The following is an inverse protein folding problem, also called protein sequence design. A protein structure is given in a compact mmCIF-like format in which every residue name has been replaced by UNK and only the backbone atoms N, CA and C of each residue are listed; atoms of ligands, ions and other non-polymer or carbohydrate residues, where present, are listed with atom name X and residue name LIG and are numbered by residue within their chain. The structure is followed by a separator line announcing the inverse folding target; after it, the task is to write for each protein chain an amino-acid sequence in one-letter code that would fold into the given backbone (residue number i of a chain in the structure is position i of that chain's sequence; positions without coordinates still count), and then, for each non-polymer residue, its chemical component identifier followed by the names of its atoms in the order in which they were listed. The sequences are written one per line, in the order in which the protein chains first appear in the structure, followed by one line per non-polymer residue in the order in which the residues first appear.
data_IF_150680779160
#
_entry.id   IF_150680779160
#
_cell.length_a   1.000
_cell.length_b   1.000
_cell.length_c   1.000
_cell.angle_alpha   90.00
_cell.angle_beta   90.00
_cell.angle_gamma   90.00
#
_symmetry.space_group_name_H-M   'P 1'
#
loop_
_entity.id
_entity.type
_entity.pdbx_description
1 polymer ?
#
# COMPACT_ATOMS: atom_id res chain seq x y z
N UNK A 1 33.79 9.06 27.98
CA UNK A 1 32.88 8.30 27.62
C UNK A 1 31.94 8.06 28.44
N UNK A 2 30.71 8.70 27.75
CA UNK A 2 29.59 8.29 28.39
C UNK A 2 28.68 7.61 27.18
N UNK A 3 27.80 6.73 27.68
CA UNK A 3 27.14 5.40 27.03
C UNK A 3 26.17 5.94 26.00
N UNK A 4 25.80 5.52 25.11
CA UNK A 4 24.28 5.55 24.08
C UNK A 4 23.64 4.78 24.73
N UNK A 5 22.35 5.37 25.52
CA UNK A 5 21.35 4.13 25.68
C UNK A 5 20.10 4.37 24.66
N UNK A 6 20.09 3.95 23.27
CA UNK A 6 19.10 3.68 22.59
C UNK A 6 18.31 2.73 23.27
N UNK A 7 17.54 3.44 23.84
CA UNK A 7 16.16 2.67 24.26
C UNK A 7 15.42 3.74 23.44
N UNK A 8 15.10 3.19 22.01
CA UNK A 8 13.52 3.64 21.98
C UNK A 8 13.39 2.43 19.97
N UNK A 9 12.76 1.11 20.48
CA UNK A 9 12.52 0.33 19.96
C UNK A 9 10.93 0.25 20.21
N UNK A 10 9.98 1.14 19.75
CA UNK A 10 8.39 1.07 19.61
C UNK A 10 7.58 2.08 19.32
N UNK A 11 7.27 1.28 18.18
CA UNK A 11 6.59 1.76 17.30
C UNK A 11 6.40 1.55 16.04
N UNK A 12 6.80 0.32 15.95
CA UNK A 12 6.66 -0.59 14.30
C UNK A 12 5.25 -1.62 14.82
N UNK A 13 4.09 -0.82 15.02
CA UNK A 13 3.20 -1.81 14.85
C UNK A 13 2.81 -2.34 13.47
N UNK A 14 3.11 -3.45 13.33
CA UNK A 14 3.22 -4.49 12.19
C UNK A 14 2.41 -4.99 11.93
N UNK A 15 1.04 -4.39 11.37
CA UNK A 15 -0.45 -5.25 11.07
C UNK A 15 -1.11 -4.61 9.55
N UNK A 16 -1.01 -4.91 8.71
CA UNK A 16 -0.85 -6.20 7.88
C UNK A 16 0.40 -6.71 6.69
N UNK A 17 1.89 -6.12 6.51
CA UNK A 17 2.91 -6.25 5.79
C UNK A 17 2.92 -7.90 5.56
N UNK A 18 2.51 -8.04 4.46
CA UNK A 18 2.23 -9.41 4.10
C UNK A 18 1.55 -9.25 2.95
N UNK A 19 2.38 -10.03 1.68
CA UNK A 19 1.71 -10.00 0.69
C UNK A 19 1.89 -11.51 0.03
N UNK A 20 0.19 -12.00 -0.82
CA UNK A 20 0.50 -13.27 -0.92
C UNK A 20 0.92 -13.88 -2.06
N UNK A 21 1.82 -14.80 -2.24
CA UNK A 21 2.59 -14.87 -3.84
C UNK A 21 2.12 -16.75 -4.44
N UNK A 22 1.29 -16.84 -5.38
CA UNK A 22 1.05 -18.17 -5.14
C UNK A 22 0.52 -18.83 -4.44
N UNK A 23 -0.28 -18.25 -3.43
CA UNK A 23 -0.61 -18.63 -1.96
C UNK A 23 -0.08 -18.92 -0.71
N UNK A 24 1.36 -18.40 -1.03
CA UNK A 24 2.18 -18.26 -0.25
C UNK A 24 2.26 -16.99 0.50
N UNK A 25 2.35 -16.58 1.85
CA UNK A 25 2.21 -16.01 2.31
C UNK A 25 3.65 -14.93 2.67
N UNK A 26 4.00 -14.14 2.24
CA UNK A 26 5.74 -13.10 1.82
C UNK A 26 5.45 -12.20 3.29
N UNK A 27 6.24 -12.55 4.75
CA UNK A 27 6.48 -11.34 5.14
C UNK A 27 7.14 -9.71 4.89
N UNK A 28 6.77 -8.74 4.81
CA UNK A 28 7.54 -7.44 4.61
C UNK A 28 7.29 -7.27 5.75
N UNK A 29 8.71 -6.28 6.02
CA UNK A 29 8.55 -4.97 6.93
C UNK A 29 7.60 -4.09 6.30
N UNK A 30 7.50 -2.88 6.94
CA UNK A 30 6.37 -1.21 6.90
C UNK A 30 7.44 -1.12 5.58
N UNK A 31 8.31 -0.97 5.46
CA UNK A 31 9.25 -0.09 4.30
C UNK A 31 9.23 -1.30 3.46
N UNK A 32 9.58 -1.99 3.22
CA UNK A 32 9.66 -2.96 1.58
C UNK A 32 8.04 -3.52 1.51
N UNK A 33 6.87 -3.45 2.09
CA UNK A 33 5.93 -2.82 1.97
C UNK A 33 5.33 -1.58 1.14
N UNK A 34 5.99 -1.15 1.70
CA UNK A 34 5.45 0.54 1.37
C UNK A 34 6.37 0.55 -0.25
N UNK A 35 7.70 0.30 -0.31
CA UNK A 35 8.28 0.18 -1.67
C UNK A 35 7.63 -0.46 -2.72
N UNK A 36 7.02 -1.85 -2.50
CA UNK A 36 6.26 -2.27 -3.25
C UNK A 36 4.87 -1.44 -3.82
N UNK A 37 4.21 -1.63 -2.81
CA UNK A 37 2.91 -0.63 -2.77
C UNK A 37 3.01 0.38 -3.77
N UNK A 38 4.49 1.27 -3.95
CA UNK A 38 4.86 2.61 -4.16
C UNK A 38 5.18 2.02 -5.87
N UNK A 39 5.63 1.14 -6.13
CA UNK A 39 6.03 0.37 -7.44
C UNK A 39 4.13 -0.26 -8.27
N UNK A 40 4.14 -0.83 -7.54
CA UNK A 40 3.00 -1.58 -7.79
C UNK A 40 1.59 -0.40 -8.52
N UNK A 41 1.22 0.73 -8.10
CA UNK A 41 0.29 1.95 -8.22
C UNK A 41 0.82 2.91 -9.32
N UNK A 42 2.45 2.82 -9.49
CA UNK A 42 2.94 3.21 -10.59
C UNK A 42 3.79 3.05 -11.73
N UNK A 43 3.24 2.00 -12.23
CA UNK A 43 4.07 1.39 -13.16
C UNK A 43 4.85 2.53 -14.05
N UNK A 44 5.92 1.33 -14.83
CA UNK A 44 6.29 2.13 -15.79
C UNK A 44 7.15 3.73 -14.58
N UNK A 45 6.80 3.96 -14.03
CA UNK A 45 7.58 5.57 -13.38
C UNK A 45 9.07 5.45 -12.74
N UNK A 46 9.88 6.32 -12.76
CA UNK A 46 11.13 6.08 -12.39
C UNK A 46 10.70 6.98 -11.13
N UNK A 47 11.54 6.35 -9.73
CA UNK A 47 11.55 7.03 -8.72
C UNK A 47 12.99 7.06 -8.83
N UNK A 48 13.56 8.50 -7.98
CA UNK A 48 15.04 8.65 -7.69
C UNK A 48 15.06 8.20 -6.12
N UNK A 49 16.36 8.01 -5.68
CA UNK A 49 16.32 7.19 -4.29
C UNK A 49 15.65 8.95 -3.27
N UNK A 50 16.34 10.14 -3.24
CA UNK A 50 15.60 11.08 -2.87
C UNK A 50 13.82 11.08 -2.64
N UNK A 51 13.62 10.97 -4.29
CA UNK A 51 12.03 10.75 -4.01
C UNK A 51 10.83 9.72 -3.48
N UNK A 52 11.79 8.71 -3.48
CA UNK A 52 11.66 7.58 -2.83
C UNK A 52 11.28 7.55 -1.39
N UNK A 53 12.50 8.26 -0.93
CA UNK A 53 12.63 8.94 0.63
C UNK A 53 11.55 10.02 1.56
N UNK A 54 11.01 11.56 0.38
CA UNK A 54 10.27 11.78 0.44
C UNK A 54 9.06 11.40 0.38
N UNK A 55 9.35 10.31 0.04
CA UNK A 55 7.56 9.75 -0.19
C UNK A 55 7.04 8.80 0.91
N UNK A 56 8.39 7.88 1.23
CA UNK A 56 8.26 6.66 2.00
C UNK A 56 8.21 7.71 3.71
N UNK A 57 9.39 8.59 4.07
CA UNK A 57 10.00 9.19 5.20
C UNK A 57 9.36 11.00 4.78
N UNK A 58 9.21 10.83 6.34
CA UNK A 58 8.57 12.28 6.81
C UNK A 58 10.29 12.90 7.00
N UNK A 59 10.22 14.30 7.64
CA UNK A 59 11.01 15.26 7.63
C UNK A 59 12.17 15.19 8.80
N UNK A 60 11.45 14.29 9.49
CA UNK A 60 12.57 14.00 10.88
C UNK A 60 13.14 12.58 10.99
N UNK A 61 13.06 11.55 10.24
CA UNK A 61 13.93 10.22 10.59
C UNK A 61 13.90 9.60 8.75
N UNK A 62 14.31 10.11 8.13
CA UNK A 62 14.25 10.02 6.78
C UNK A 62 15.90 8.86 6.87
N UNK A 63 16.07 7.76 6.37
CA UNK A 63 16.93 6.98 6.44
C UNK A 63 17.59 7.43 5.42
N UNK A 64 19.45 6.76 5.29
CA UNK A 64 20.19 7.59 4.04
C UNK A 64 19.41 6.74 2.60
N UNK A 65 19.80 7.57 1.42
CA UNK A 65 19.75 7.30 0.24
C UNK A 65 20.32 5.39 0.46
N UNK A 66 21.53 5.49 0.51
CA UNK A 66 22.18 4.60 0.61
C UNK A 66 21.18 2.95 1.33
N UNK A 67 20.19 3.74 2.34
CA UNK A 67 19.72 2.52 3.03
C UNK A 67 18.28 2.09 1.81
N UNK A 68 17.86 3.05 0.80
CA UNK A 68 16.89 2.64 -0.12
C UNK A 68 17.80 1.26 -0.80
N UNK A 69 18.62 1.54 -1.25
CA UNK A 69 19.65 0.06 -2.00
C UNK A 69 19.02 -0.87 -1.36
N UNK A 70 19.70 -1.26 0.45
CA UNK A 70 19.23 -2.39 0.83
C UNK A 70 18.03 -2.99 1.37
N UNK A 71 16.48 -1.62 1.22
CA UNK A 71 15.73 -1.60 0.89
C UNK A 71 15.29 -2.90 -0.20
N UNK A 72 15.56 -2.18 -0.99
CA UNK A 72 15.50 -2.56 -2.44
C UNK A 72 15.78 -3.92 -2.76
N UNK A 73 17.27 -4.19 -2.23
CA UNK A 73 17.32 -5.69 -2.24
C UNK A 73 17.19 -6.78 -2.05
N UNK A 74 16.99 -6.16 -0.38
CA UNK A 74 16.09 -7.44 0.51
C UNK A 74 13.99 -7.44 0.24
N UNK A 75 13.82 -6.80 -0.51
CA UNK A 75 12.56 -6.89 -1.24
C UNK A 75 12.26 -7.67 -2.18
N UNK A 76 13.34 -6.95 -3.33
CA UNK A 76 13.70 -8.71 -4.14
C UNK A 76 13.57 -9.86 -3.57
N UNK A 77 14.99 -9.56 -3.07
CA UNK A 77 15.18 -10.97 -2.53
C UNK A 77 14.32 -11.96 -1.23
N UNK A 78 13.34 -11.27 -1.47
CA UNK A 78 11.91 -11.65 -0.19
C UNK A 78 10.83 -12.14 -1.55
N UNK A 79 10.55 -11.37 -2.51
CA UNK A 79 9.89 -11.50 -3.37
C UNK A 79 9.69 -12.68 -4.18
N UNK A 80 11.20 -13.01 -4.69
CA UNK A 80 11.85 -14.16 -5.35
C UNK A 80 11.61 -15.31 -4.39
N UNK A 81 12.26 -15.58 -3.18
CA UNK A 81 11.76 -16.45 -2.29
C UNK A 81 10.48 -16.76 -1.64
N UNK A 82 9.80 -16.01 -2.40
CA UNK A 82 8.14 -16.45 -2.37
C UNK A 82 7.61 -16.68 -3.63
N UNK A 83 8.19 -17.03 -4.19
CA UNK A 83 7.89 -17.57 -6.12
C UNK A 83 7.61 -16.58 -6.77
N UNK A 84 8.26 -15.76 -6.96
CA UNK A 84 8.72 -14.99 -8.07
C UNK A 84 9.67 -15.46 -8.85
N UNK A 85 9.55 -15.32 -9.85
CA UNK A 85 10.45 -15.84 -11.02
C UNK A 85 11.25 -15.16 -11.62
N UNK A 86 10.39 -13.81 -11.89
CA UNK A 86 11.35 -12.73 -12.20
C UNK A 86 11.12 -11.56 -11.66
N UNK A 87 12.32 -11.02 -11.66
CA UNK A 87 12.57 -9.56 -11.20
C UNK A 87 11.67 -8.40 -11.31
N UNK A 88 10.72 -7.88 -11.00
CA UNK A 88 9.75 -7.06 -11.84
C UNK A 88 10.17 -5.57 -11.01
N UNK A 89 11.15 -5.14 -10.27
CA UNK A 89 11.31 -3.76 -10.02
C UNK A 89 12.92 -3.60 -10.38
N UNK A 90 13.17 -3.02 -11.88
CA UNK A 90 14.40 -2.66 -12.57
C UNK A 90 15.12 -1.55 -11.90
N UNK A 91 16.18 -1.46 -11.96
CA UNK A 91 17.25 -0.35 -11.61
C UNK A 91 17.46 0.12 -13.14
N UNK A 92 17.40 1.53 -12.75
CA UNK A 92 17.75 2.40 -13.87
C UNK A 92 18.79 3.35 -13.64
N UNK A 93 20.18 2.84 -13.80
CA UNK A 93 20.83 3.64 -13.84
C UNK A 93 21.26 5.23 -13.61
N UNK A 94 22.10 5.52 -12.88
CA UNK A 94 21.84 7.18 -12.86
C UNK A 94 20.87 7.67 -12.22
N UNK A 95 19.03 7.67 -12.82
CA UNK A 95 17.66 7.51 -12.51
C UNK A 95 17.07 7.43 -11.45
N UNK A 96 17.28 5.73 -11.39
CA UNK A 96 16.78 5.27 -9.91
C UNK A 96 16.06 4.08 -9.76
N UNK A 97 14.62 3.61 -9.66
CA UNK A 97 14.40 2.37 -9.51
C UNK A 97 12.58 2.44 -10.14
N UNK A 98 12.14 1.44 -11.20
CA UNK A 98 11.17 1.58 -11.82
C UNK A 98 10.05 -0.04 -11.38
N UNK A 99 8.84 0.28 -11.26
CA UNK A 99 8.20 -0.87 -11.99
C UNK A 99 8.54 -1.92 -13.59
N UNK A 100 8.78 -2.66 -13.93
CA UNK A 100 8.89 -3.27 -15.22
C UNK A 100 7.59 -2.51 -15.99
N UNK A 101 7.77 -2.07 -17.55
CA UNK A 101 6.51 -1.57 -18.15
C UNK A 101 6.12 -2.39 -18.97
N UNK A 102 4.38 -1.93 -18.88
CA UNK A 102 3.15 -3.20 -19.15
C UNK A 102 3.52 -2.80 -20.55
N UNK A 103 3.92 -1.69 -21.44
CA UNK A 103 3.17 -1.19 -22.77
C UNK A 103 4.94 -1.54 -23.73
N UNK A 104 4.76 -1.71 -24.81
CA UNK A 104 5.69 -1.75 -25.56
C UNK A 104 6.45 -0.54 -26.31
N UNK A 105 7.43 -0.01 -25.82
CA UNK A 105 7.68 1.50 -26.24
C UNK A 105 8.83 1.15 -27.31
N UNK A 106 9.10 1.16 -28.23
CA UNK A 106 9.68 1.06 -29.12
C UNK A 106 10.94 1.55 -29.04
N UNK A 107 12.07 0.83 -29.41
CA UNK A 107 13.44 1.27 -29.88
C UNK A 107 14.33 0.06 -30.03
N UNK A 108 14.59 -1.06 -30.14
CA UNK A 108 15.57 -1.91 -30.03
C UNK A 108 15.24 -3.45 -31.40
N UNK A 109 15.78 -3.25 -32.55
CA UNK A 109 15.49 -3.99 -33.33
C UNK A 109 16.61 -5.35 -32.49
N UNK A 110 15.60 -6.82 -32.94
CA UNK A 110 16.05 -7.89 -32.45
C UNK A 110 16.72 -8.08 -31.53
N UNK A 111 15.83 -9.55 -30.76
CA UNK A 111 16.53 -10.75 -30.03
C UNK A 111 14.83 -11.13 -29.68
N UNK A 112 14.27 -12.33 -30.64
CA UNK A 112 14.34 -13.53 -29.39
C UNK A 112 12.67 -13.66 -28.91
N UNK A 113 11.93 -14.81 -29.29
CA UNK A 113 10.53 -15.49 -28.58
C UNK A 113 10.72 -15.28 -26.94
N UNK A 114 12.19 -15.68 -26.72
CA UNK A 114 12.89 -15.58 -25.25
C UNK A 114 12.51 -14.15 -24.16
N UNK A 115 12.55 -12.88 -24.75
CA UNK A 115 12.11 -11.83 -24.42
C UNK A 115 11.27 -11.04 -23.61
N UNK A 116 10.10 -11.65 -25.58
CA UNK A 116 8.73 -11.54 -24.87
C UNK A 116 8.20 -12.95 -24.08
N UNK A 117 8.75 -13.84 -23.63
CA UNK A 117 8.11 -15.05 -22.87
C UNK A 117 8.36 -14.20 -21.59
N UNK A 118 9.62 -13.50 -21.40
CA UNK A 118 9.94 -13.10 -19.75
C UNK A 118 9.19 -12.10 -19.80
N UNK A 119 8.73 -10.76 -20.38
CA UNK A 119 8.09 -10.06 -20.39
C UNK A 119 6.28 -10.62 -19.65
N UNK A 120 5.60 -11.49 -20.28
CA UNK A 120 4.26 -12.01 -19.83
C UNK A 120 4.14 -12.75 -19.46
N UNK A 121 5.57 -13.44 -18.39
CA UNK A 121 5.57 -13.62 -16.81
C UNK A 121 5.72 -13.01 -16.24
N UNK A 122 6.72 -11.16 -16.16
CA UNK A 122 6.66 -10.78 -15.67
C UNK A 122 4.87 -9.90 -15.32
N UNK A 123 4.37 -9.28 -16.52
CA UNK A 123 3.44 -8.90 -16.44
C UNK A 123 2.07 -9.49 -15.64
N UNK A 124 2.27 -11.01 -15.84
CA UNK A 124 1.65 -12.23 -14.66
C UNK A 124 1.84 -12.04 -13.70
N UNK A 125 3.06 -12.04 -12.78
CA UNK A 125 3.68 -11.57 -11.80
C UNK A 125 3.09 -10.39 -10.91
N UNK A 126 2.79 -9.33 -11.83
CA UNK A 126 2.85 -8.07 -11.63
C UNK A 126 1.43 -8.13 -11.06
N UNK A 127 0.85 -8.84 -12.03
CA UNK A 127 -0.86 -9.01 -11.86
C UNK A 127 -1.47 -9.40 -10.26
N UNK A 128 -0.51 -10.73 -10.58
CA UNK A 128 -0.91 -11.38 -9.22
C UNK A 128 -0.69 -10.60 -7.63
N UNK A 129 0.26 -9.65 -7.75
CA UNK A 129 0.86 -8.91 -6.94
C UNK A 129 0.01 -7.52 -6.83
N UNK A 130 -0.51 -7.25 -7.78
CA UNK A 130 -0.75 -6.01 -7.52
C UNK A 130 -2.97 -6.49 -6.74
N UNK A 131 -3.30 -7.53 -7.39
CA UNK A 131 -4.62 -8.43 -6.90
C UNK A 131 -4.03 -8.83 -5.50
N UNK A 132 -3.35 -9.53 -4.98
CA UNK A 132 -3.23 -9.43 -3.20
C UNK A 132 -3.06 -8.11 -2.49
N UNK A 133 -2.42 -7.44 -3.32
CA UNK A 133 -2.36 -6.04 -2.54
C UNK A 133 -3.86 -5.25 -2.37
N UNK A 134 -4.80 -5.50 -3.43
CA UNK A 134 -6.07 -5.04 -3.61
C UNK A 134 -7.08 -5.77 -2.71
N UNK A 135 -6.46 -6.91 -2.14
CA UNK A 135 -7.23 -7.92 -0.88
C UNK A 135 -7.13 -7.64 0.03
N UNK A 136 -5.59 -6.97 0.35
CA UNK A 136 -5.54 -6.45 1.92
C UNK A 136 -6.48 -5.63 2.30
N UNK A 137 -6.44 -4.00 1.49
CA UNK A 137 -7.53 -3.06 1.44
C UNK A 137 -8.91 -3.37 0.72
N UNK A 138 -9.23 -4.39 0.33
CA UNK A 138 -10.44 -4.83 0.37
C UNK A 138 -11.18 -5.42 1.44
N UNK A 139 -9.95 -6.00 2.54
CA UNK A 139 -10.92 -6.63 3.72
C UNK A 139 -10.70 -5.64 4.89
N UNK A 140 -10.19 -4.78 4.76
CA UNK A 140 -10.14 -3.30 6.02
C UNK A 140 -11.32 -2.78 5.15
N UNK A 141 -11.71 -2.00 3.79
CA UNK A 141 -12.63 -1.61 3.78
C UNK A 141 -14.46 -2.83 4.28
N UNK A 142 -14.31 -4.17 3.94
CA UNK A 142 -15.38 -4.59 4.79
C UNK A 142 -15.42 -5.00 6.09
N UNK A 143 -14.32 -4.22 6.88
CA UNK A 143 -14.48 -3.62 7.98
C UNK A 143 -15.44 -2.60 8.23
N UNK A 144 -14.84 -1.71 7.58
CA UNK A 144 -15.85 -0.12 7.46
C UNK A 144 -17.29 -0.47 6.79
N UNK A 145 -17.64 -1.83 6.04
CA UNK A 145 -18.96 -1.95 5.30
C UNK A 145 -20.07 -2.73 6.64
N UNK A 146 -19.26 -3.72 7.44
CA UNK A 146 -19.62 -3.75 8.31
C UNK A 146 -20.22 -3.03 9.35
N UNK A 147 -19.26 -1.93 9.81
CA UNK A 147 -19.68 -0.68 10.83
C UNK A 147 -20.84 -0.34 10.59
N UNK A 148 -20.64 -0.08 8.69
CA UNK A 148 -21.67 0.38 8.19
C UNK A 148 -23.45 0.25 8.48
N UNK A 149 -23.27 -1.33 8.38
CA UNK A 149 -24.29 -2.42 8.29
C UNK A 149 -24.93 -2.05 9.92
N UNK A 150 -24.02 -2.21 10.65
CA UNK A 150 -24.51 -2.31 12.22
C UNK A 150 -25.19 -1.16 12.85
N UNK A 151 -24.52 0.49 12.20
CA UNK A 151 -24.91 1.82 12.32
C UNK A 151 -26.78 1.83 11.53
N UNK A 152 -26.44 1.46 11.03
CA UNK A 152 -27.82 1.58 10.28
C UNK A 152 -29.13 0.79 10.98
N UNK A 153 -28.41 -0.83 11.32
CA UNK A 153 -29.76 -1.58 12.14
C UNK A 153 -29.54 -0.81 14.04
N UNK A 154 -28.45 0.21 14.39
CA UNK A 154 -28.96 0.60 15.48
C UNK A 154 -27.92 -0.37 16.53
N UNK A 155 -26.96 -1.44 16.07
CA UNK A 155 -26.27 -2.32 16.78
C UNK A 155 -25.08 -2.10 16.38
N UNK A 156 -24.10 -1.44 16.60
CA UNK A 156 -23.09 -0.83 16.89
C UNK A 156 -22.08 -1.44 17.91
N UNK A 157 -21.70 -2.59 17.83
CA UNK A 157 -20.74 -3.29 19.03
C UNK A 157 -19.43 -2.39 19.09
N UNK A 158 -19.49 -2.67 20.56
CA UNK A 158 -17.78 -1.73 20.76
C UNK A 158 -16.99 -2.42 20.21
N UNK A 159 -16.58 -3.18 20.27
CA UNK A 159 -15.35 -4.03 19.50
C UNK A 159 -15.28 -3.69 17.88
N UNK A 160 -16.40 -4.03 17.25
CA UNK A 160 -16.48 -3.78 15.80
C UNK A 160 -16.57 -1.88 15.76
N UNK A 161 -16.77 -1.16 16.25
CA UNK A 161 -16.11 0.35 16.41
C UNK A 161 -15.09 0.20 16.64
N UNK A 162 -14.43 -0.11 17.63
CA UNK A 162 -13.05 0.10 17.80
C UNK A 162 -12.04 -0.31 16.12
N UNK A 163 -12.56 -1.39 16.22
CA UNK A 163 -12.03 -2.21 14.39
C UNK A 163 -12.10 -1.20 13.31
N UNK A 164 -13.32 -1.01 13.43
CA UNK A 164 -13.52 0.02 12.07
C UNK A 164 -12.70 1.32 12.20
N UNK A 165 -12.81 1.97 13.95
CA UNK A 165 -11.89 3.25 13.75
C UNK A 165 -10.57 3.13 13.20
N UNK A 166 -9.28 1.39 13.98
CA UNK A 166 -8.31 1.25 13.88
C UNK A 166 -8.71 0.99 12.06
N UNK A 167 -9.11 0.51 11.07
CA UNK A 167 -8.78 0.24 10.17
C UNK A 167 -8.91 1.55 8.99
N UNK A 168 -9.90 2.70 9.97
CA UNK A 168 -10.13 3.92 9.39
C UNK A 168 -8.75 4.92 9.49
N UNK A 169 -8.15 4.67 10.40
CA UNK A 169 -6.53 5.00 10.63
C UNK A 169 -5.84 4.60 10.02
N UNK A 170 -5.86 3.45 9.60
CA UNK A 170 -4.67 2.75 8.55
C UNK A 170 -5.03 3.10 7.39
N UNK A 171 -6.29 3.13 6.50
CA UNK A 171 -6.35 3.36 5.61
C UNK A 171 -6.26 4.87 5.25
N UNK A 172 -6.12 5.75 6.08
CA UNK A 172 -5.71 7.23 6.19
C UNK A 172 -4.17 7.63 6.05
N UNK A 173 -3.83 6.99 6.79
CA UNK A 173 -1.84 6.68 6.66
C UNK A 173 -1.50 6.09 5.12
N UNK A 174 -2.37 5.08 4.79
CA UNK A 174 -1.53 3.93 3.94
C UNK A 174 -2.15 4.43 2.20
N UNK A 175 -3.55 5.85 2.23
CA UNK A 175 -3.50 5.89 1.26
C UNK A 175 -3.01 7.97 1.27
N UNK A 176 -2.98 8.67 2.53
CA UNK A 176 -2.22 9.97 2.15
C UNK A 176 -0.86 9.43 1.51
N UNK A 177 0.47 8.57 2.38
CA UNK A 177 1.40 8.52 1.70
C UNK A 177 1.52 7.61 -0.14
N UNK A 178 0.48 7.46 -0.20
CA UNK A 178 0.69 6.73 -1.53
C UNK A 178 -0.09 7.52 -2.52
N UNK A 179 -0.63 8.99 -2.67
CA UNK A 179 -0.88 9.83 -3.54
C UNK A 179 -2.46 9.15 -3.74
N UNK A 180 -3.17 8.85 -2.90
CA UNK A 180 -4.84 8.79 -2.73
C UNK A 180 -5.36 9.91 -2.02
N UNK A 181 -5.62 10.99 -2.36
CA UNK A 181 -5.67 12.21 -1.06
C UNK A 181 -7.02 12.39 -0.94
N UNK A 182 -8.10 12.01 -1.92
CA UNK A 182 -9.52 11.34 -1.78
C UNK A 182 -10.04 10.55 -0.76
N UNK A 183 -9.34 9.46 -1.19
CA UNK A 183 -9.31 8.34 -0.69
C UNK A 183 -8.79 8.27 1.08
N UNK A 184 -7.67 9.19 1.52
CA UNK A 184 -7.35 9.61 2.75
C UNK A 184 -8.19 9.85 3.28
N UNK A 185 -8.84 11.16 2.86
CA UNK A 185 -9.71 12.13 3.53
C UNK A 185 -10.51 11.85 3.99
N UNK A 186 -11.94 10.71 3.31
CA UNK A 186 -12.73 9.74 3.54
C UNK A 186 -12.33 8.64 4.19
N UNK A 187 -11.23 8.27 4.53
CA UNK A 187 -10.58 7.22 5.58
C UNK A 187 -10.59 8.49 7.06
N UNK A 188 -10.25 9.55 7.28
CA UNK A 188 -10.16 10.22 8.05
C UNK A 188 -11.27 10.69 8.55
N UNK A 189 -12.32 11.08 7.75
CA UNK A 189 -13.91 11.60 8.17
C UNK A 189 -14.35 10.07 9.05
N UNK A 190 -14.34 9.13 8.41
CA UNK A 190 -14.83 8.03 8.99
C UNK A 190 -14.18 7.67 10.27
N UNK A 191 -12.78 7.93 10.32
CA UNK A 191 -11.64 7.97 11.64
C UNK A 191 -12.55 8.51 12.83
N UNK A 192 -12.80 10.23 12.21
CA UNK A 192 -13.25 10.92 13.31
C UNK A 192 -14.76 10.88 13.77
N UNK A 193 -15.51 10.49 12.91
CA UNK A 193 -16.59 10.14 13.09
C UNK A 193 -16.98 8.88 14.40
N UNK A 194 -16.01 8.08 14.12
CA UNK A 194 -15.94 6.63 15.36
C UNK A 194 -15.00 6.63 16.84
N UNK A 195 -14.10 8.02 16.50
CA UNK A 195 -13.34 8.32 17.80
C UNK A 195 -14.16 8.95 19.05
N UNK A 196 -15.14 9.84 18.84
CA UNK A 196 -16.21 10.03 19.62
C UNK A 196 -16.98 8.85 20.72
N UNK A 197 -17.35 8.99 21.40
CA UNK A 197 -18.29 8.52 22.79
C UNK A 197 -19.53 8.56 22.09
N UNK A 198 -19.96 9.73 21.89
CA UNK A 198 -21.00 9.85 21.33
C UNK A 198 -22.21 8.60 21.00
N UNK A 199 -23.36 8.96 21.03
CA UNK A 199 -24.19 8.09 19.83
C UNK A 199 -24.15 8.81 19.01
N UNK A 200 -23.63 8.21 17.44
CA UNK A 200 -23.81 9.02 16.33
C UNK A 200 -25.28 9.05 16.33
N UNK A 201 -25.67 10.57 15.77
CA UNK A 201 -26.77 11.09 15.36
C UNK A 201 -27.51 10.21 13.94
N UNK A 202 -28.42 10.06 13.74
CA UNK A 202 -29.12 9.78 12.15
C UNK A 202 -28.39 10.33 10.94
N UNK A 203 -27.77 11.92 10.88
CA UNK A 203 -27.13 12.83 9.90
C UNK A 203 -25.54 12.47 9.67
N UNK A 204 -24.98 12.13 11.19
CA UNK A 204 -23.26 11.49 10.93
C UNK A 204 -23.83 9.74 10.46
N UNK A 205 -24.80 8.91 10.76
CA UNK A 205 -25.01 8.05 10.53
C UNK A 205 -24.98 7.53 8.92
N UNK A 206 -25.88 8.57 8.27
CA UNK A 206 -25.76 9.00 6.76
C UNK A 206 -24.44 9.69 6.31
N UNK A 207 -23.99 10.21 6.79
CA UNK A 207 -22.67 10.64 6.04
C UNK A 207 -21.47 9.38 6.28
N UNK A 208 -21.57 8.47 7.43
CA UNK A 208 -20.61 7.45 7.42
C UNK A 208 -21.18 6.59 6.28
N UNK A 209 -22.16 6.08 6.22
CA UNK A 209 -22.70 5.21 5.45
C UNK A 209 -22.05 5.68 3.74
N UNK A 210 -21.98 7.35 3.09
CA UNK A 210 -22.13 7.60 2.02
C UNK A 210 -20.03 7.64 2.13
N UNK A 211 -19.50 8.02 3.01
CA UNK A 211 -17.86 8.02 2.89
C UNK A 211 -17.15 6.81 2.86
N UNK A 212 -18.09 5.54 3.24
CA UNK A 212 -17.56 4.46 3.33
C UNK A 212 -18.09 3.98 1.72
N UNK A 213 -19.01 4.04 0.89
CA UNK A 213 -19.50 3.99 -0.11
C UNK A 213 -18.85 4.86 -1.23
N UNK A 214 -18.17 5.79 -0.86
CA UNK A 214 -17.42 6.61 -2.09
C UNK A 214 -15.93 6.20 -1.84
N UNK A 215 -15.54 5.29 -0.56
CA UNK A 215 -13.97 5.05 -0.27
C UNK A 215 -13.89 3.85 -1.01
N UNK A 216 -14.51 2.82 -1.25
CA UNK A 216 -14.87 1.71 -1.95
C UNK A 216 -14.81 2.03 -3.27
N UNK A 217 -15.68 3.06 -3.66
CA UNK A 217 -15.96 3.10 -5.18
C UNK A 217 -14.63 3.98 -5.70
N UNK A 218 -13.83 4.83 -5.05
CA UNK A 218 -12.26 5.42 -4.94
C UNK A 218 -11.32 4.72 -5.24
N UNK A 219 -11.59 3.47 -4.57
CA UNK A 219 -10.55 2.53 -4.54
C UNK A 219 -11.01 1.11 -5.50
N UNK A 220 -12.17 1.11 -6.34
CA UNK A 220 -12.02 0.27 -7.45
C UNK A 220 -12.20 1.37 -8.41
N UNK A 221 -11.64 2.90 -8.78
CA UNK A 221 -11.17 3.42 -9.87
C UNK A 221 -9.69 3.30 -10.71
N UNK A 222 -9.29 3.30 -11.67
CA UNK A 222 -7.96 3.49 -12.07
C UNK A 222 -7.34 4.65 -11.60
N UNK A 223 -5.96 4.53 -11.23
CA UNK A 223 -5.57 5.56 -10.26
C UNK A 223 -5.87 6.77 -11.26
N UNK A 224 -5.52 8.14 -10.17
CA UNK A 224 -6.36 9.09 -10.44
C UNK A 224 -4.96 9.89 -11.06
N UNK A 225 -3.44 9.43 -11.82
CA UNK A 225 -2.69 9.71 -12.12
C UNK A 225 -2.27 8.80 -13.67
N UNK A 226 -3.39 8.38 -13.78
CA UNK A 226 -3.23 7.92 -15.62
C UNK A 226 -3.81 9.22 -16.19
#
# INVERSE_FOLDING_TARGET
MQGFSETDRRGLDSDSGRVSINQSVIPLTATEYNLLELFLRNPERIFSRSAILDRLWGFDDAPTERAIITHIKDLRKKLKNGGLTEEIIETVYGMGYRLKPDSPLENSSQKGDSKEQSRIKVQAEIKKLLDSFRGVISEQIAVLERAKIALLTGKLDPELKQSATLEAHKLAGSLATFGYPNGSHLARMIEHLLIHDSPLTSTEIAQFSEQVTALRQEFNKPNPNE
#
